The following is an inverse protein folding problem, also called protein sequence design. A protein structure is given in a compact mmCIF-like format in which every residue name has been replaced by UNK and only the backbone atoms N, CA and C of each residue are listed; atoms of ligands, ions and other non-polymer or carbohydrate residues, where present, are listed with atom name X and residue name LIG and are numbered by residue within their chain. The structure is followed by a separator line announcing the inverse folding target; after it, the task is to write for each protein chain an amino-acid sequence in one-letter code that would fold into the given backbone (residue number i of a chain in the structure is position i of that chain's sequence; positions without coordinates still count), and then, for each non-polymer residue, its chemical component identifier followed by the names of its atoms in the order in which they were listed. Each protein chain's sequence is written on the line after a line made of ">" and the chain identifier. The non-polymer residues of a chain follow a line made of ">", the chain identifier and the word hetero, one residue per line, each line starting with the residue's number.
data_IF_628984368379
#
_entry.id   IF_628984368379
#
_cell.length_a   1.000
_cell.length_b   1.000
_cell.length_c   1.000
_cell.angle_alpha   90.00
_cell.angle_beta   90.00
_cell.angle_gamma   90.00
#
_symmetry.space_group_name_H-M   'P 1'
#
loop_
_entity.id
_entity.type
_entity.pdbx_description
1 polymer ?
#
# COMPACT_ATOMS: atom_id res chain seq x y z
N UNK A 1 -10.57 7.50 -14.78
CA UNK A 1 -10.08 8.12 -14.46
C UNK A 1 -11.09 7.75 -12.64
N UNK A 2 -10.43 6.78 -11.77
CA UNK A 2 -11.61 6.70 -10.73
C UNK A 2 -11.04 7.43 -9.86
N UNK A 3 -12.29 8.34 -9.74
CA UNK A 3 -12.15 9.32 -8.42
C UNK A 3 -12.34 8.62 -6.89
N UNK A 4 -11.08 8.48 -6.78
CA UNK A 4 -11.09 8.22 -5.05
C UNK A 4 -11.97 8.80 -4.46
N UNK A 5 -12.92 8.48 -3.98
CA UNK A 5 -14.61 9.06 -2.87
C UNK A 5 -13.62 8.84 -1.64
N UNK A 6 -12.77 10.09 -1.21
CA UNK A 6 -12.41 9.97 0.27
C UNK A 6 -14.11 9.75 1.28
N UNK A 7 -15.08 10.39 0.86
CA UNK A 7 -16.28 10.75 1.83
C UNK A 7 -17.32 9.50 1.74
N UNK A 8 -17.38 8.57 2.01
CA UNK A 8 -18.71 7.84 2.14
C UNK A 8 -19.84 8.16 3.06
N UNK A 9 -21.41 7.98 3.20
CA UNK A 9 -22.20 8.56 3.59
C UNK A 9 -22.37 7.89 5.18
N UNK A 10 -21.50 7.06 5.44
CA UNK A 10 -21.39 6.43 6.44
C UNK A 10 -20.88 7.40 7.69
N UNK A 11 -19.76 8.26 7.38
CA UNK A 11 -18.98 9.21 8.61
C UNK A 11 -20.05 10.11 8.59
N UNK A 12 -21.27 10.61 8.19
CA UNK A 12 -21.64 11.74 8.54
C UNK A 12 -23.05 11.48 9.84
N UNK A 13 -22.98 10.04 9.94
CA UNK A 13 -23.96 9.58 10.76
C UNK A 13 -24.08 9.72 12.57
N UNK A 14 -22.68 10.32 12.97
CA UNK A 14 -22.57 11.36 13.91
C UNK A 14 -23.16 12.70 14.47
N UNK A 15 -23.26 12.89 13.43
CA UNK A 15 -23.56 14.71 13.24
C UNK A 15 -25.45 15.00 13.85
N UNK A 16 -26.00 15.99 13.83
CA UNK A 16 -27.19 16.54 13.71
C UNK A 16 -27.30 17.32 11.81
N UNK A 17 -27.16 16.04 10.88
CA UNK A 17 -26.90 16.73 9.36
C UNK A 17 -28.73 16.34 9.15
N UNK A 18 -29.44 17.12 8.49
CA UNK A 18 -30.47 16.99 8.21
C UNK A 18 -30.78 16.14 6.81
N UNK A 19 -31.92 15.40 6.77
CA UNK A 19 -32.42 14.66 5.46
C UNK A 19 -31.71 14.95 4.05
N UNK A 20 -32.98 15.95 4.27
CA UNK A 20 -32.34 16.81 2.91
C UNK A 20 -30.70 17.57 2.47
N UNK A 21 -29.88 17.75 3.83
CA UNK A 21 -28.43 17.61 4.09
C UNK A 21 -27.94 16.30 2.99
N UNK A 22 -28.27 15.57 3.72
CA UNK A 22 -27.79 14.36 3.23
C UNK A 22 -27.65 13.85 1.61
N UNK A 23 -28.95 14.01 1.50
CA UNK A 23 -29.43 14.09 -0.12
C UNK A 23 -28.79 14.88 -0.50
N UNK A 24 -28.49 16.34 -0.33
CA UNK A 24 -27.37 16.99 -1.67
C UNK A 24 -25.98 17.17 -1.37
N UNK A 25 -25.82 16.02 -0.33
CA UNK A 25 -24.55 15.82 -0.47
C UNK A 25 -24.43 14.17 -1.13
N UNK A 26 -24.99 13.34 -1.21
CA UNK A 26 -24.95 11.86 -2.22
C UNK A 26 -25.52 12.61 -3.67
N UNK A 27 -25.80 13.70 -4.08
CA UNK A 27 -25.77 13.82 -4.79
C UNK A 27 -24.58 14.81 -5.40
N UNK A 28 -23.50 15.03 -5.01
CA UNK A 28 -22.12 16.21 -5.64
C UNK A 28 -21.16 15.01 -6.21
N UNK A 29 -20.32 15.45 -7.37
CA UNK A 29 -19.61 14.56 -8.39
C UNK A 29 -18.44 13.92 -7.98
N UNK A 30 -17.77 14.86 -6.84
CA UNK A 30 -16.62 15.52 -6.99
C UNK A 30 -15.86 15.54 -5.21
N UNK A 31 -14.91 14.87 -4.74
CA UNK A 31 -14.55 15.40 -3.56
C UNK A 31 -14.58 16.77 -2.74
N UNK A 32 -14.45 17.82 -3.72
CA UNK A 32 -14.17 18.69 -4.12
C UNK A 32 -15.50 20.13 -3.44
N UNK A 33 -16.67 19.56 -4.49
CA UNK A 33 -17.80 19.72 -4.49
C UNK A 33 -17.95 19.15 -2.25
N UNK A 34 -17.94 17.90 -2.55
CA UNK A 34 -18.18 17.32 -1.05
C UNK A 34 -17.62 17.82 0.21
N UNK A 35 -15.91 18.35 -0.10
CA UNK A 35 -15.43 19.32 0.85
C UNK A 35 -16.33 20.42 1.27
N UNK A 36 -16.39 21.40 0.10
CA UNK A 36 -17.04 22.35 0.10
C UNK A 36 -18.42 22.51 1.16
N UNK A 37 -19.22 21.55 0.40
CA UNK A 37 -20.11 20.94 1.42
C UNK A 37 -20.21 21.25 2.63
N UNK A 38 -19.63 19.77 3.16
CA UNK A 38 -18.97 19.91 4.62
C UNK A 38 -18.29 20.78 5.33
N UNK A 39 -17.84 21.56 4.64
CA UNK A 39 -17.34 22.57 5.18
C UNK A 39 -17.92 23.79 5.57
N UNK A 40 -19.18 23.67 4.63
CA UNK A 40 -20.79 24.86 5.16
C UNK A 40 -21.43 24.57 6.74
N UNK A 41 -20.95 23.40 7.30
CA UNK A 41 -21.97 22.56 8.02
C UNK A 41 -21.31 23.22 9.69
N UNK A 42 -22.25 24.13 10.27
CA UNK A 42 -21.44 24.11 11.50
C UNK A 42 -20.58 22.88 12.31
N UNK A 43 -21.50 21.78 12.55
CA UNK A 43 -21.02 20.71 12.97
C UNK A 43 -19.08 20.32 12.92
N UNK A 44 -19.14 20.97 11.05
CA UNK A 44 -17.60 20.52 10.91
C UNK A 44 -16.90 21.50 11.31
N UNK A 45 -17.33 22.37 12.13
CA UNK A 45 -16.35 23.41 12.98
C UNK A 45 -16.16 23.70 14.36
N UNK A 46 -17.29 22.53 14.90
CA UNK A 46 -17.35 22.25 16.51
C UNK A 46 -15.57 21.11 16.46
N UNK A 47 -14.94 20.81 15.57
CA UNK A 47 -13.86 20.29 15.85
C UNK A 47 -12.56 20.85 15.75
N UNK A 48 -12.36 21.45 16.32
CA UNK A 48 -10.71 22.65 16.45
C UNK A 48 -10.07 21.45 15.80
N UNK A 49 -9.70 22.05 14.37
CA UNK A 49 -8.77 21.05 13.94
C UNK A 49 -7.23 22.16 14.57
N UNK A 50 -6.67 21.41 15.96
CA UNK A 50 -5.17 21.91 15.67
C UNK A 50 -4.68 21.30 15.00
N UNK A 51 -4.03 21.97 14.16
CA UNK A 51 -3.25 21.79 12.78
C UNK A 51 -1.79 21.75 13.70
N UNK A 52 -1.55 20.90 14.52
CA UNK A 52 -0.57 20.58 14.98
C UNK A 52 0.58 20.86 14.29
N UNK A 53 2.31 21.96 14.36
CA UNK A 53 2.82 22.37 13.12
C UNK A 53 2.76 21.89 12.21
N UNK A 54 2.34 22.58 11.34
CA UNK A 54 2.31 21.94 9.72
C UNK A 54 3.24 20.88 9.74
N UNK A 55 2.61 19.70 9.86
CA UNK A 55 3.39 18.05 9.32
C UNK A 55 4.69 18.78 8.13
N UNK A 56 5.53 19.41 8.30
CA UNK A 56 6.18 19.76 7.21
C UNK A 56 7.15 18.39 6.62
N UNK A 57 6.82 18.28 5.41
CA UNK A 57 7.13 17.45 4.48
C UNK A 57 8.79 17.36 4.98
N UNK A 58 9.55 16.74 4.73
CA UNK A 58 11.44 16.93 4.82
C UNK A 58 11.64 15.80 4.68
N UNK A 59 12.45 15.85 3.21
CA UNK A 59 13.12 14.21 2.77
C UNK A 59 14.13 13.72 3.55
N UNK A 60 14.80 14.72 4.41
CA UNK A 60 15.87 14.42 4.83
C UNK A 60 15.30 13.26 6.68
N UNK A 61 14.20 13.86 7.34
CA UNK A 61 13.86 13.47 8.13
C UNK A 61 13.04 12.01 7.34
N UNK A 62 12.37 11.72 6.41
CA UNK A 62 11.63 10.83 6.05
C UNK A 62 12.79 10.01 5.56
N UNK A 63 14.05 9.95 4.88
CA UNK A 63 15.03 9.29 4.74
C UNK A 63 15.87 8.67 6.08
N UNK A 64 15.46 9.66 6.62
CA UNK A 64 16.10 9.16 8.42
C UNK A 64 15.07 7.64 9.16
N UNK A 65 14.04 8.15 8.47
CA UNK A 65 12.81 7.25 9.14
C UNK A 65 13.03 5.81 8.42
N UNK A 66 13.09 6.15 7.32
CA UNK A 66 12.87 4.78 6.36
C UNK A 66 14.20 3.91 6.72
N UNK A 67 15.74 4.99 7.11
CA UNK A 67 16.59 3.90 7.71
C UNK A 67 17.00 3.45 8.93
N UNK A 68 15.71 4.11 10.03
CA UNK A 68 15.69 3.28 11.27
C UNK A 68 14.22 2.28 11.17
N UNK A 69 13.63 2.38 10.13
CA UNK A 69 12.44 1.42 9.73
C UNK A 69 13.57 0.18 9.03
N UNK A 70 13.99 0.11 8.27
CA UNK A 70 15.31 -0.52 7.68
C UNK A 70 15.80 -1.32 8.85
N UNK A 71 16.32 -0.73 9.41
CA UNK A 71 17.68 -1.67 10.52
C UNK A 71 16.31 -2.35 11.88
N UNK A 72 15.24 -2.13 12.30
CA UNK A 72 13.41 -2.28 12.95
C UNK A 72 13.19 -3.84 11.92
N UNK A 73 13.54 -3.46 10.37
CA UNK A 73 12.80 -4.69 9.89
C UNK A 73 13.74 -5.90 9.35
N UNK A 74 15.40 -5.08 9.71
CA UNK A 74 16.65 -6.36 9.56
C UNK A 74 16.23 -7.33 11.07
N UNK A 75 15.98 -6.64 11.65
CA UNK A 75 16.10 -7.27 13.06
C UNK A 75 14.90 -7.87 13.54
N UNK A 76 13.54 -7.97 12.43
CA UNK A 76 12.43 -8.77 12.35
C UNK A 76 11.45 -7.89 13.00
N UNK A 77 11.88 -6.74 14.26
CA UNK A 77 10.78 -6.17 14.48
C UNK A 77 10.05 -5.61 13.22
N UNK A 78 9.10 -6.34 12.77
CA UNK A 78 8.17 -5.70 11.79
C UNK A 78 7.27 -4.72 12.04
N UNK A 79 7.04 -4.56 13.57
CA UNK A 79 5.62 -3.74 13.94
C UNK A 79 6.11 -2.24 13.94
N UNK A 80 7.92 -2.06 14.70
CA UNK A 80 8.25 -1.06 14.77
C UNK A 80 9.10 -0.38 13.21
N UNK A 81 9.12 -1.59 12.57
CA UNK A 81 9.50 -1.04 11.03
C UNK A 81 8.17 -0.48 10.39
N UNK A 82 7.08 -0.97 11.13
CA UNK A 82 5.63 -0.72 9.92
C UNK A 82 5.58 0.74 10.50
N UNK A 83 5.37 0.87 11.68
CA UNK A 83 5.45 2.46 12.37
C UNK A 83 6.29 3.60 11.85
N UNK A 84 7.92 2.83 11.62
CA UNK A 84 8.52 3.65 10.96
C UNK A 84 8.60 4.00 9.77
N UNK A 85 8.28 3.02 8.94
CA UNK A 85 7.72 3.51 7.56
C UNK A 85 6.61 4.16 6.80
N UNK A 86 5.56 4.28 7.97
CA UNK A 86 4.88 5.53 8.09
C UNK A 86 4.99 6.85 8.18
N UNK A 87 5.71 7.02 9.57
CA UNK A 87 6.10 8.06 9.73
C UNK A 87 6.95 8.88 8.02
N UNK A 88 8.02 7.68 7.89
CA UNK A 88 8.47 8.44 6.24
C UNK A 88 7.72 8.67 5.84
N UNK A 89 6.93 7.86 4.90
CA UNK A 89 6.25 8.20 4.13
C UNK A 89 4.60 9.22 4.52
N UNK A 90 4.82 9.82 5.66
CA UNK A 90 4.64 10.88 5.98
C UNK A 90 5.00 12.18 6.00
N UNK A 91 6.44 12.24 6.03
CA UNK A 91 7.33 13.05 5.93
C UNK A 91 7.95 13.07 4.74
N UNK A 92 7.91 12.23 3.66
CA UNK A 92 8.26 12.34 1.98
C UNK A 92 7.48 13.15 1.82
N UNK A 93 7.96 14.26 0.82
CA UNK A 93 7.27 15.16 -0.15
C UNK A 93 6.54 14.77 -1.19
N UNK A 94 5.40 14.63 -1.86
CA UNK A 94 4.64 14.20 -2.77
C UNK A 94 4.91 15.15 -4.16
N UNK A 95 5.63 15.65 -4.47
CA UNK A 95 6.40 15.88 -5.70
C UNK A 95 6.99 14.62 -7.13
N UNK A 96 6.88 15.29 -7.87
CA UNK A 96 7.68 14.19 -9.05
C UNK A 96 9.16 14.05 -8.44
N UNK A 97 9.99 14.67 -7.90
CA UNK A 97 11.26 14.77 -8.03
C UNK A 97 11.33 13.55 -6.64
N UNK A 98 10.36 13.65 -5.70
CA UNK A 98 10.53 12.91 -4.55
C UNK A 98 9.92 11.23 -5.08
N UNK A 99 8.98 11.31 -5.72
CA UNK A 99 8.27 10.38 -6.09
C UNK A 99 9.05 8.73 -6.07
N UNK A 100 10.37 8.69 -6.54
CA UNK A 100 11.05 7.88 -5.85
C UNK A 100 11.40 7.69 -4.12
N UNK A 101 11.99 8.33 -3.53
CA UNK A 101 11.91 8.13 -2.10
C UNK A 101 10.50 7.75 -1.88
N UNK A 102 9.42 8.42 -2.03
CA UNK A 102 7.51 7.52 -1.78
C UNK A 102 7.64 6.14 -1.92
N UNK A 103 8.09 5.96 -3.31
CA UNK A 103 8.14 4.66 -3.96
C UNK A 103 8.78 3.65 -3.06
N UNK A 104 10.07 4.10 -2.55
CA UNK A 104 10.84 2.91 -1.77
C UNK A 104 10.04 3.45 -0.40
N UNK A 105 9.50 3.87 0.04
CA UNK A 105 9.23 4.02 1.70
C UNK A 105 7.70 3.15 1.56
N UNK A 106 7.15 3.61 0.38
CA UNK A 106 5.86 2.95 0.61
C UNK A 106 6.18 0.69 0.29
N UNK A 107 7.06 0.67 -0.94
CA UNK A 107 7.51 -0.54 -1.23
C UNK A 107 7.81 -1.47 0.22
N UNK A 108 8.95 -0.53 1.10
CA UNK A 108 9.35 -0.89 2.14
C UNK A 108 8.40 -1.49 3.14
N UNK A 109 6.99 -0.09 3.48
CA UNK A 109 6.04 -0.46 4.08
C UNK A 109 5.34 -1.94 3.90
N UNK A 110 5.01 -2.25 2.51
CA UNK A 110 4.31 -3.41 2.11
C UNK A 110 5.44 -4.27 2.49
N UNK A 111 6.56 -4.60 2.67
CA UNK A 111 7.24 -5.68 3.83
C UNK A 111 6.81 -5.96 4.62
N UNK A 112 6.87 -4.58 5.55
CA UNK A 112 6.56 -5.14 6.98
C UNK A 112 5.25 -5.62 7.17
N UNK A 113 4.37 -4.85 5.91
CA UNK A 113 2.68 -5.26 6.28
C UNK A 113 2.80 -6.92 5.94
N UNK A 114 3.36 -7.41 4.87
CA UNK A 114 3.84 -9.03 4.19
C UNK A 114 4.09 -9.96 5.84
N UNK A 115 4.64 -9.49 6.62
CA UNK A 115 5.58 -10.03 7.35
C UNK A 115 4.56 -9.81 8.59
N UNK A 116 3.99 -8.95 8.71
CA UNK A 116 2.63 -8.87 9.83
C UNK A 116 1.24 -9.98 9.38
N UNK A 117 1.55 -10.38 8.11
CA UNK A 117 0.13 -10.70 7.83
C UNK A 117 -1.08 -9.96 7.29
N UNK A 118 -0.87 -8.88 6.94
CA UNK A 118 -1.57 -7.47 6.52
C UNK A 118 -1.63 -7.77 5.45
N UNK A 119 -2.03 -8.94 4.67
CA UNK A 119 -1.91 -9.21 2.66
C UNK A 119 -2.75 -8.23 2.48
N UNK A 120 -3.80 -8.26 2.35
CA UNK A 120 -4.17 -6.75 1.84
C UNK A 120 -4.16 -5.36 1.77
N UNK A 121 -3.64 -4.92 2.92
CA UNK A 121 -2.75 -3.80 3.15
C UNK A 121 -1.46 -3.79 2.55
N UNK A 122 -0.58 -4.70 2.39
CA UNK A 122 0.43 -4.72 1.70
C UNK A 122 0.38 -4.98 -0.10
N UNK A 123 -1.35 -5.53 -0.42
CA UNK A 123 -1.45 -5.07 -1.96
C UNK A 123 -1.55 -4.04 -2.35
N UNK A 124 -2.24 -3.01 -1.82
CA UNK A 124 -2.54 -1.71 -1.82
C UNK A 124 -1.68 -0.97 -1.63
N UNK A 125 -0.41 -1.06 -0.47
CA UNK A 125 0.60 -0.55 -1.41
C UNK A 125 1.47 -0.76 -2.73
N UNK A 126 1.08 -1.87 -2.73
CA UNK A 126 2.13 -2.55 -4.10
C UNK A 126 1.79 -2.03 -5.31
N UNK A 127 0.70 -1.97 -5.56
CA UNK A 127 -0.50 -0.80 -6.11
C UNK A 127 -0.02 0.45 -6.26
N UNK A 128 -0.29 0.88 -4.99
CA UNK A 128 0.25 2.50 -5.08
C UNK A 128 1.62 2.42 -5.79
N UNK A 129 2.73 2.04 -5.40
CA UNK A 129 3.94 1.58 -6.16
C UNK A 129 4.02 1.94 -7.51
N UNK A 130 3.30 0.96 -7.94
CA UNK A 130 3.09 1.17 -9.25
C UNK A 130 2.85 2.44 -9.78
N UNK A 131 2.15 3.10 -9.49
CA UNK A 131 1.73 4.62 -10.10
C UNK A 131 3.40 5.57 -9.73
N UNK A 132 4.25 5.06 -8.82
CA UNK A 132 5.14 5.65 -8.62
C UNK A 132 6.02 6.06 -9.60
N UNK A 133 7.84 6.60 -9.21
CA UNK A 133 8.61 6.26 -10.21
C UNK A 133 9.42 5.13 -9.06
N UNK A 134 8.74 4.12 -9.34
CA UNK A 134 9.70 2.61 -8.49
C UNK A 134 10.98 2.07 -9.35
N UNK A 135 11.70 1.86 -8.61
CA UNK A 135 13.60 1.36 -9.26
C UNK A 135 13.00 0.33 -10.21
N UNK A 136 13.12 0.02 -11.58
CA UNK A 136 12.90 -0.88 -12.45
C UNK A 136 13.49 -2.09 -11.63
N UNK A 137 14.89 -2.17 -11.55
CA UNK A 137 16.19 -2.70 -10.68
C UNK A 137 15.47 -3.24 -9.47
N UNK A 138 14.27 -2.95 -8.99
CA UNK A 138 13.86 -3.67 -7.55
C UNK A 138 12.65 -4.00 -7.39
N UNK A 139 12.00 -4.48 -8.54
CA UNK A 139 10.57 -4.37 -9.08
C UNK A 139 10.15 -6.32 -8.67
N UNK A 140 11.32 -6.83 -8.88
CA UNK A 140 11.16 -7.82 -8.55
C UNK A 140 10.89 -8.42 -7.14
N UNK A 141 10.78 -7.39 -6.03
CA UNK A 141 10.83 -7.26 -4.66
C UNK A 141 8.94 -7.51 -4.25
N UNK A 142 8.69 -6.47 -5.35
CA UNK A 142 6.85 -6.25 -4.72
C UNK A 142 6.32 -6.94 -5.81
N UNK A 143 6.86 -7.86 -6.66
CA UNK A 143 6.00 -9.03 -7.91
C UNK A 143 6.20 -10.10 -6.81
N UNK A 144 7.25 -10.30 -6.49
CA UNK A 144 7.49 -11.42 -5.21
C UNK A 144 6.37 -11.76 -4.16
N UNK A 145 6.64 -10.22 -3.27
CA UNK A 145 5.70 -10.31 -2.12
C UNK A 145 4.10 -10.03 -2.80
N UNK A 146 4.01 -9.28 -3.98
CA UNK A 146 2.49 -9.39 -4.48
C UNK A 146 1.74 -11.15 -4.91
N UNK A 147 2.64 -11.79 -5.26
CA UNK A 147 2.58 -13.09 -5.66
C UNK A 147 2.12 -13.83 -4.01
N UNK A 148 3.12 -14.06 -3.40
CA UNK A 148 2.94 -14.61 -2.10
C UNK A 148 1.75 -13.88 -0.86
N UNK A 149 1.43 -13.01 -1.48
CA UNK A 149 0.14 -12.20 -0.47
C UNK A 149 -0.91 -12.81 -1.15
N UNK A 150 -1.07 -12.95 -2.53
CA UNK A 150 -2.07 -13.24 -3.60
C UNK A 150 -2.59 -14.99 -2.97
N UNK A 151 -0.97 -15.73 -2.55
CA UNK A 151 -0.95 -16.90 -2.68
C UNK A 151 -1.63 -17.20 -1.05
N UNK A 152 -1.15 -16.46 -0.13
CA UNK A 152 -1.64 -16.64 1.47
C UNK A 152 -3.23 -16.36 1.35
N UNK A 153 -3.67 -15.28 0.47
CA UNK A 153 -5.43 -15.13 0.52
C UNK A 153 -6.30 -16.02 -0.46
N UNK A 154 -5.51 -17.05 -1.09
CA UNK A 154 -5.96 -17.98 -1.97
C UNK A 154 -6.14 -18.20 -3.08
N UNK A 155 -5.74 -16.95 -3.92
CA UNK A 155 -5.67 -16.06 -4.96
C UNK A 155 -4.72 -16.65 -6.22
N UNK A 156 -5.45 -18.17 -6.49
CA UNK A 156 -3.84 -19.13 -6.95
C UNK A 156 -3.29 -18.75 -8.43
N UNK A 157 -4.84 -18.34 -8.94
CA UNK A 157 -4.40 -17.63 -10.19
C UNK A 157 -3.62 -16.75 -10.71
N UNK A 158 -4.18 -15.41 -9.58
CA UNK A 158 -3.18 -14.25 -9.77
C UNK A 158 -1.73 -14.22 -8.90
N UNK A 159 -1.71 -15.32 -8.19
CA UNK A 159 -0.57 -15.63 -7.61
C UNK A 159 0.47 -16.02 -8.58
N UNK A 160 -0.04 -17.13 -9.50
CA UNK A 160 0.88 -17.66 -10.73
C UNK A 160 1.47 -16.76 -11.13
N UNK A 161 0.55 -15.69 -12.22
CA UNK A 161 1.05 -14.72 -12.79
C UNK A 161 1.89 -13.54 -12.19
N UNK A 162 1.99 -13.66 -10.52
CA UNK A 162 2.43 -12.38 -10.23
C UNK A 162 3.68 -13.06 -10.10
N UNK A 163 3.82 -13.90 -9.56
CA UNK A 163 5.11 -15.17 -9.74
C UNK A 163 5.80 -15.03 -11.24
N UNK A 164 5.26 -15.34 -12.17
CA UNK A 164 5.85 -15.16 -13.67
C UNK A 164 6.41 -14.18 -13.83
N UNK A 165 5.54 -12.75 -13.43
CA UNK A 165 6.01 -11.37 -13.75
C UNK A 165 7.24 -11.18 -13.03
N UNK A 166 7.33 -12.19 -11.23
CA UNK A 166 8.77 -11.65 -10.80
C UNK A 166 9.86 -12.74 -11.45
N UNK A 167 9.65 -13.46 -11.81
CA UNK A 167 10.65 -14.12 -13.19
C UNK A 167 11.66 -13.23 -14.10
N UNK A 168 10.43 -12.82 -14.31
CA UNK A 168 10.56 -11.46 -16.23
C UNK A 168 11.67 -10.24 -15.33
N UNK A 169 10.82 -9.75 -13.88
CA UNK A 169 11.80 -9.02 -13.39
C UNK A 169 13.20 -8.81 -12.79
N UNK A 170 13.20 -9.83 -12.58
CA UNK A 170 14.60 -11.42 -12.41
C UNK A 170 16.04 -10.46 -13.19
N UNK A 171 15.68 -10.18 -14.81
CA UNK A 171 16.30 -10.36 -15.37
C UNK A 171 16.94 -8.59 -15.51
N UNK A 172 16.09 -7.63 -14.79
CA UNK A 172 16.50 -5.89 -14.81
C UNK A 172 17.21 -6.27 -13.50
N UNK A 173 17.24 -6.92 -12.68
CA UNK A 173 17.76 -7.03 -11.24
C UNK A 173 18.99 -6.47 -10.80
N UNK A 174 19.57 -5.71 -10.17
CA UNK A 174 20.93 -5.50 -9.62
C UNK A 174 21.53 -6.17 -8.50
N UNK A 175 21.50 -7.94 -8.93
CA UNK A 175 21.50 -8.37 -7.77
C UNK A 175 23.02 -9.17 -7.94
N UNK A 176 23.67 -10.13 -6.85
CA UNK A 176 25.18 -10.48 -7.19
C UNK A 176 24.59 -12.02 -7.72
N UNK A 177 24.89 -12.54 -8.71
CA UNK A 177 24.50 -13.88 -9.31
C UNK A 177 23.65 -15.07 -8.44
N UNK A 178 24.22 -14.75 -7.47
CA UNK A 178 24.58 -16.23 -6.46
C UNK A 178 22.64 -16.20 -5.53
N UNK A 179 22.72 -14.53 -5.47
CA UNK A 179 21.73 -14.30 -4.88
C UNK A 179 20.24 -14.40 -5.98
N UNK A 180 20.61 -14.19 -6.96
CA UNK A 180 19.95 -14.09 -8.15
C UNK A 180 19.41 -15.14 -8.70
N UNK A 181 20.16 -16.59 -8.47
CA UNK A 181 19.85 -17.36 -8.92
C UNK A 181 18.79 -18.39 -7.75
N UNK A 182 19.21 -18.20 -6.54
CA UNK A 182 18.49 -18.37 -5.11
C UNK A 182 16.71 -18.17 -5.41
N UNK A 183 16.91 -17.31 -5.79
CA UNK A 183 15.77 -16.31 -6.10
C UNK A 183 14.91 -16.89 -6.91
N UNK A 184 15.46 -17.22 -8.43
CA UNK A 184 14.86 -17.56 -9.38
C UNK A 184 14.44 -19.04 -8.89
N UNK A 185 15.50 -20.21 -8.46
CA UNK A 185 14.89 -21.29 -8.03
C UNK A 185 13.88 -21.67 -7.51
N UNK A 186 13.49 -20.44 -6.30
CA UNK A 186 12.74 -20.43 -5.15
C UNK A 186 11.81 -20.51 -5.86
N UNK A 187 11.18 -19.01 -6.83
CA UNK A 187 10.20 -18.63 -7.85
C UNK A 187 9.75 -19.88 -8.92
N UNK A 188 10.61 -20.79 -9.43
CA UNK A 188 10.21 -21.97 -10.76
C UNK A 188 9.45 -22.45 -9.75
N UNK A 189 9.87 -23.09 -8.41
CA UNK A 189 9.44 -24.00 -7.68
C UNK A 189 8.14 -23.85 -7.55
N UNK A 190 7.73 -22.54 -6.92
CA UNK A 190 6.14 -21.63 -6.45
C UNK A 190 5.57 -21.51 -7.70
N UNK A 191 5.87 -21.80 -9.12
CA UNK A 191 5.19 -21.89 -9.96
C UNK A 191 5.16 -22.86 -10.45
N UNK A 192 6.16 -23.87 -10.44
CA UNK A 192 5.74 -25.66 -11.19
C UNK A 192 4.49 -25.91 -9.62
N UNK A 193 4.93 -25.51 -8.50
CA UNK A 193 3.44 -26.17 -7.05
C UNK A 193 2.34 -26.04 -7.63
N UNK A 194 2.14 -24.45 -8.23
CA UNK A 194 1.12 -23.95 -8.79
C UNK A 194 0.62 -24.50 -10.24
N UNK A 195 1.25 -24.52 -11.32
CA UNK A 195 1.00 -25.28 -12.15
C UNK A 195 0.78 -26.81 -12.14
N UNK A 196 0.49 -27.63 -11.43
CA UNK A 196 0.38 -28.91 -10.94
C UNK A 196 -0.77 -28.88 -9.99
N UNK A 197 -1.30 -27.94 -9.52
CA UNK A 197 -2.68 -27.75 -8.93
C UNK A 197 -3.81 -27.86 -10.23
N UNK A 198 -4.54 -29.07 -9.84
CA UNK A 198 -6.01 -29.53 -10.37
C UNK A 198 -7.10 -28.34 -10.38
N UNK A 199 -6.73 -27.79 -9.37
CA UNK A 199 -7.71 -26.49 -9.24
C UNK A 199 -7.05 -25.25 -8.86
N UNK A 200 -6.58 -24.84 -9.91
CA UNK A 200 -5.99 -23.56 -10.22
C UNK A 200 -7.31 -22.43 -10.60
N UNK A 201 -7.90 -21.90 -9.08
CA UNK A 201 -8.87 -20.92 -9.31
C UNK A 201 -8.91 -19.86 -7.73
N UNK A 202 -9.25 -19.24 -7.89
CA UNK A 202 -9.19 -17.62 -7.05
C UNK A 202 -10.55 -18.05 -5.86
N UNK A 203 -10.02 -18.38 -4.76
CA UNK A 203 -10.62 -18.34 -3.35
C UNK A 203 -11.27 -17.10 -2.98
N UNK A 204 -12.62 -17.56 -2.18
CA UNK A 204 -13.10 -16.30 -1.72
C UNK A 204 -12.71 -15.32 -0.76
N UNK A 205 -12.01 -14.34 -1.12
CA UNK A 205 -11.51 -13.38 -0.19
C UNK A 205 -11.17 -13.33 1.49
N UNK A 206 -10.36 -13.57 2.30
CA UNK A 206 -10.45 -13.83 3.69
C UNK A 206 -11.38 -13.20 4.34
N UNK A 207 -11.99 -13.29 5.24
CA UNK A 207 -12.75 -12.23 5.74
C UNK A 207 -11.53 -11.43 6.50
N UNK A 208 -12.03 -10.03 6.16
CA UNK A 208 -11.78 -8.77 6.87
C UNK A 208 -11.48 -9.17 8.22
N UNK A 209 -10.37 -8.94 8.56
CA UNK A 209 -9.90 -9.58 10.13
C UNK A 209 -10.35 -8.25 10.80
N UNK A 210 -11.30 -8.24 11.78
CA UNK A 210 -12.01 -7.40 12.56
C UNK A 210 -11.22 -6.87 13.58
N UNK A 211 -10.36 -5.60 13.20
CA UNK A 211 -9.89 -4.79 14.55
C UNK A 211 -10.51 -3.79 14.93
#
# INVERSE_FOLDING_TARGET
>A
MSSNNIFSSGHLRQSNIDPGQLKVFSGLQNDEERFSFVFTLAESHKFETNPGPAAVKDGDTAKGLKDAGNRAFQSGDNKSALALYNKSVLKTPWTSAASRDLSVSVANRSAALYHLKQYQPALDDIAFVSTLDYPSELSYKVLDRKARCLLAMNQLKDALEAFKATLQALDGAKLPDERRMKWQSDIQIMIAMLARNKELTNGNPLPASSL
#
